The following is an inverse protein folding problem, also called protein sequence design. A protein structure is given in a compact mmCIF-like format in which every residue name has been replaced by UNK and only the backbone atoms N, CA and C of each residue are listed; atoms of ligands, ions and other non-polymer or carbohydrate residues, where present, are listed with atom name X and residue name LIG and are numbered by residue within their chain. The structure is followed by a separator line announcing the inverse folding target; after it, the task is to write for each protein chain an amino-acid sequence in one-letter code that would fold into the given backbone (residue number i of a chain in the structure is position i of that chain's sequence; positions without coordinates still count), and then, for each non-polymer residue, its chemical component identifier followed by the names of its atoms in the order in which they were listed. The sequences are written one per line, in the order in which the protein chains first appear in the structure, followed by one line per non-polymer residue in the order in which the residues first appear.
data_IF_894615093050
#
_entry.id   IF_894615093050
#
_cell.length_a   1.000
_cell.length_b   1.000
_cell.length_c   1.000
_cell.angle_alpha   90.00
_cell.angle_beta   90.00
_cell.angle_gamma   90.00
#
_symmetry.space_group_name_H-M   'P 1'
#
loop_
_entity.id
_entity.type
_entity.pdbx_description
1 polymer ?
#
# COMPACT_ATOMS: atom_id res chain seq x y z
N UNK A 1 -14.98 -2.01 -12.36
CA UNK A 1 -13.67 -2.06 -13.36
C UNK A 1 -12.82 -1.51 -13.06
N UNK A 2 -11.44 -1.94 -13.29
CA UNK A 2 -10.26 -1.91 -12.39
C UNK A 2 -9.85 -0.24 -11.89
N UNK A 3 -10.01 0.83 -13.23
CA UNK A 3 -9.78 1.90 -13.14
C UNK A 3 -10.70 2.80 -12.08
N UNK A 4 -11.95 2.29 -11.65
CA UNK A 4 -13.12 2.63 -10.58
C UNK A 4 -12.07 2.24 -9.23
N UNK A 5 -11.58 1.07 -8.88
CA UNK A 5 -11.16 0.58 -7.89
C UNK A 5 -9.31 1.73 -7.38
N UNK A 6 -9.12 2.34 -8.51
CA UNK A 6 -8.14 3.39 -8.08
C UNK A 6 -8.24 4.69 -7.83
N UNK A 7 -9.82 4.66 -8.26
CA UNK A 7 -10.07 6.12 -7.86
C UNK A 7 -10.46 6.22 -6.78
N UNK A 8 -10.79 5.01 -6.11
CA UNK A 8 -11.69 4.69 -4.55
C UNK A 8 -10.58 5.35 -3.80
N UNK A 9 -11.41 6.17 -2.35
CA UNK A 9 -10.89 6.54 -1.32
C UNK A 9 -9.53 5.23 -0.73
N UNK A 10 -8.40 5.69 -0.16
CA UNK A 10 -7.20 4.83 0.74
C UNK A 10 -8.17 4.62 1.84
N UNK A 11 -8.06 5.41 2.89
CA UNK A 11 -8.63 5.34 4.04
C UNK A 11 -10.40 4.56 4.05
N UNK A 12 -11.21 5.05 3.09
CA UNK A 12 -12.59 4.23 2.84
C UNK A 12 -12.21 2.94 2.38
N UNK A 13 -11.37 2.83 1.47
CA UNK A 13 -11.26 1.51 0.99
C UNK A 13 -10.80 0.53 2.33
N UNK A 14 -9.62 0.63 3.08
CA UNK A 14 -9.00 0.38 4.53
C UNK A 14 -9.97 0.10 5.26
N UNK A 15 -10.66 0.53 5.92
CA UNK A 15 -12.31 0.92 6.96
C UNK A 15 -12.61 -0.38 6.31
N UNK A 16 -13.50 -0.19 5.30
CA UNK A 16 -14.20 -1.26 4.52
C UNK A 16 -13.63 -2.40 4.84
N UNK A 17 -12.71 -2.79 4.15
CA UNK A 17 -11.71 -4.32 4.71
C UNK A 17 -11.52 -4.56 5.87
N UNK A 18 -11.69 -3.86 6.64
CA UNK A 18 -10.84 -4.04 8.21
C UNK A 18 -12.91 -4.01 9.06
N UNK A 19 -13.77 -4.22 7.92
CA UNK A 19 -15.75 -4.28 8.63
C UNK A 19 -15.95 -3.06 9.18
N UNK A 20 -15.38 -1.78 8.88
CA UNK A 20 -15.71 -0.59 9.99
C UNK A 20 -16.41 0.00 9.11
N UNK A 21 -18.09 0.38 9.38
CA UNK A 21 -18.59 1.60 8.44
C UNK A 21 -17.95 2.47 8.46
N UNK A 22 -18.20 3.26 6.75
CA UNK A 22 -17.35 4.57 6.44
C UNK A 22 -18.08 5.75 6.82
N UNK A 23 -19.20 5.86 7.47
CA UNK A 23 -19.93 7.03 8.60
C UNK A 23 -18.73 6.78 9.66
N UNK A 24 -18.58 5.45 10.30
CA UNK A 24 -17.70 5.54 12.07
C UNK A 24 -16.26 6.07 11.82
N UNK A 25 -16.26 7.39 12.74
CA UNK A 25 -15.25 7.93 12.24
C UNK A 25 -14.29 8.10 13.49
N UNK A 26 -14.73 7.05 14.72
CA UNK A 26 -13.77 7.13 16.20
C UNK A 26 -12.34 6.56 16.07
N UNK A 27 -12.03 5.93 14.88
CA UNK A 27 -10.38 5.54 14.55
C UNK A 27 -9.97 5.96 13.58
N UNK A 28 -10.51 7.07 13.01
CA UNK A 28 -10.01 7.87 11.91
C UNK A 28 -8.24 8.03 12.01
N UNK A 29 -8.05 8.57 13.06
CA UNK A 29 -6.85 9.14 12.81
C UNK A 29 -5.95 7.96 13.09
N UNK A 30 -5.65 7.31 14.42
CA UNK A 30 -5.27 6.03 14.50
C UNK A 30 -4.95 5.08 13.47
N UNK A 31 -6.17 4.81 11.81
CA UNK A 31 -5.61 3.62 11.14
C UNK A 31 -5.57 4.82 10.26
N UNK A 32 -5.34 5.97 9.84
CA UNK A 32 -4.51 7.32 8.95
C UNK A 32 -3.01 7.04 9.12
N UNK A 33 -2.85 6.85 10.75
CA UNK A 33 -1.77 6.73 11.35
C UNK A 33 -0.63 5.49 10.93
N UNK A 34 -1.73 4.04 10.93
CA UNK A 34 -0.98 2.82 10.23
C UNK A 34 -1.20 2.88 8.84
N UNK A 35 -1.64 3.59 8.16
CA UNK A 35 -1.60 3.49 6.67
C UNK A 35 -0.29 4.61 6.39
N UNK A 36 -0.17 5.86 6.97
CA UNK A 36 0.59 6.00 6.35
C UNK A 36 2.62 5.34 6.43
N UNK A 37 2.17 4.93 7.86
CA UNK A 37 3.64 4.04 8.31
C UNK A 37 3.73 2.83 7.35
N UNK A 38 2.36 2.51 6.79
CA UNK A 38 3.01 1.22 5.54
C UNK A 38 3.40 1.97 4.57
N UNK A 39 2.77 2.98 3.72
CA UNK A 39 3.01 3.98 2.60
C UNK A 39 4.75 4.66 3.26
N UNK A 40 4.94 4.51 4.45
CA UNK A 40 6.92 4.83 4.74
C UNK A 40 7.41 3.71 4.33
N UNK A 41 7.31 2.43 4.47
CA UNK A 41 8.08 1.08 4.34
C UNK A 41 8.16 1.34 3.12
N UNK A 42 7.00 0.95 2.05
CA UNK A 42 6.77 1.11 0.47
C UNK A 42 7.71 2.66 0.16
N UNK A 43 7.85 3.69 0.62
CA UNK A 43 8.73 4.44 0.11
C UNK A 43 10.56 3.84 0.15
N UNK A 44 10.40 3.78 0.92
CA UNK A 44 12.04 2.81 1.86
C UNK A 44 12.35 1.57 0.58
N UNK A 45 11.04 0.51 0.60
CA UNK A 45 11.39 -0.30 -1.14
C UNK A 45 11.70 0.06 -2.32
N UNK A 46 11.40 1.29 -2.41
CA UNK A 46 11.12 2.43 -3.67
C UNK A 46 9.95 2.37 -4.48
N UNK A 47 8.83 2.30 -4.14
CA UNK A 47 7.49 1.94 -4.54
C UNK A 47 6.65 2.85 -4.57
N UNK A 48 5.92 4.05 -5.14
CA UNK A 48 5.63 5.13 -5.34
C UNK A 48 6.38 6.54 -5.48
N UNK A 49 5.59 7.72 -4.87
CA UNK A 49 6.33 8.42 -5.49
C UNK A 49 7.79 8.83 -4.23
N UNK A 50 8.76 9.27 -5.03
CA UNK A 50 10.22 8.77 -4.65
C UNK A 50 10.30 10.18 -3.13
N UNK A 51 9.77 11.07 -2.88
CA UNK A 51 9.84 11.99 -1.78
C UNK A 51 8.79 11.68 -0.84
N UNK A 52 8.17 10.52 -0.96
CA UNK A 52 7.04 9.90 -0.02
C UNK A 52 6.20 10.09 0.16
N UNK A 53 4.60 9.61 0.88
CA UNK A 53 3.50 9.60 0.59
C UNK A 53 2.80 9.19 1.55
N UNK A 54 1.77 10.16 2.04
CA UNK A 54 0.77 10.10 2.98
C UNK A 54 -0.65 10.90 3.01
N UNK A 55 -1.19 10.30 3.78
CA UNK A 55 -2.77 10.70 3.62
C UNK A 55 -3.19 11.27 5.07
N UNK A 56 -4.17 12.14 4.68
CA UNK A 56 -4.73 13.28 6.09
C UNK A 56 -6.06 13.34 6.30
N UNK A 57 -6.89 12.48 4.98
CA UNK A 57 -8.79 12.23 5.25
C UNK A 57 -8.74 11.37 4.27
N UNK A 58 -10.63 11.80 3.99
CA UNK A 58 -10.60 10.19 2.91
C UNK A 58 -10.46 10.67 1.31
N UNK A 59 -10.22 11.69 1.53
CA UNK A 59 -10.15 12.48 0.26
C UNK A 59 -9.43 11.96 -0.74
N UNK A 60 -7.66 11.35 -0.70
CA UNK A 60 -6.83 10.86 -1.25
C UNK A 60 -7.28 9.28 -2.19
N UNK A 61 -7.43 9.19 -2.83
CA UNK A 61 -7.00 8.14 -3.69
C UNK A 61 -6.05 7.40 -4.37
N UNK A 62 -6.11 6.10 -4.59
CA UNK A 62 -5.19 5.31 -4.68
C UNK A 62 -4.17 5.09 -5.73
N UNK A 63 -4.56 6.17 -7.08
CA UNK A 63 -4.18 6.27 -7.99
C UNK A 63 -3.26 7.73 -7.70
N UNK A 64 -3.62 8.25 -6.59
CA UNK A 64 -2.60 9.67 -6.35
C UNK A 64 -0.86 9.18 -5.62
N UNK A 65 -1.27 8.00 -5.29
CA UNK A 65 -0.22 7.10 -4.43
C UNK A 65 0.42 6.70 -6.32
N UNK A 66 -0.09 5.57 -6.99
CA UNK A 66 0.25 5.46 -8.03
C UNK A 66 -0.23 5.25 -8.70
N UNK A 67 -0.36 5.50 -10.36
CA UNK A 67 -1.08 5.72 -11.23
C UNK A 67 -1.03 4.11 -12.19
N UNK A 68 0.05 3.51 -12.00
CA UNK A 68 -0.01 2.19 -12.62
C UNK A 68 -0.59 0.67 -11.68
N UNK A 69 -1.54 0.00 -12.26
CA UNK A 69 -2.44 -1.19 -12.31
C UNK A 69 -1.41 -2.36 -11.80
N UNK A 70 0.05 -2.83 -12.43
CA UNK A 70 1.05 -3.90 -12.13
C UNK A 70 1.27 -4.07 -10.59
N UNK A 71 1.37 -2.73 -9.89
CA UNK A 71 1.49 -2.78 -8.15
C UNK A 71 0.06 -2.52 -7.29
N UNK A 72 -1.18 -2.06 -8.06
CA UNK A 72 -2.38 -1.87 -7.54
C UNK A 72 -3.03 -2.92 -6.06
N UNK A 73 -3.04 -4.21 -7.04
CA UNK A 73 -3.35 -4.87 -6.19
C UNK A 73 -2.55 -5.31 -4.87
N UNK A 74 -1.80 -5.55 -5.21
CA UNK A 74 -0.24 -5.67 -4.39
C UNK A 74 0.25 -4.59 -3.14
N UNK A 75 -0.04 -3.65 -3.38
CA UNK A 75 0.07 -2.59 -2.43
C UNK A 75 -1.35 -2.11 -1.53
N UNK A 76 -2.20 -2.39 -2.00
CA UNK A 76 -3.70 -2.18 -1.36
C UNK A 76 -3.65 -3.79 -0.73
N UNK A 77 -3.13 -4.81 -0.38
CA UNK A 77 -3.65 -5.94 0.19
C UNK A 77 -2.24 -5.79 1.29
N UNK A 78 -1.01 -5.23 0.72
CA UNK A 78 -0.23 -4.69 1.72
C UNK A 78 -0.62 -3.81 2.88
N UNK A 79 -0.89 -2.57 2.34
CA UNK A 79 -1.28 -1.82 3.29
C UNK A 79 -2.32 -2.20 4.40
N UNK A 80 -3.29 -2.80 3.96
CA UNK A 80 -4.83 -3.77 4.30
C UNK A 80 -4.00 -4.92 5.06
N UNK A 81 -3.23 -5.06 5.53
CA UNK A 81 -2.52 -6.31 5.94
C UNK A 81 -2.07 -6.13 6.81
N UNK A 82 -1.02 -4.68 6.72
CA UNK A 82 0.07 -4.35 7.79
C UNK A 82 -0.85 -3.43 8.30
N UNK A 83 -2.29 -2.64 8.29
CA UNK A 83 -3.04 -1.50 9.54
C UNK A 83 -3.80 -2.95 10.24
N UNK A 84 -4.27 -4.31 9.76
CA UNK A 84 -5.36 -5.11 10.54
C UNK A 84 -4.09 -5.34 11.94
N UNK A 85 -2.52 -5.80 11.08
CA UNK A 85 -1.91 -6.14 12.18
C UNK A 85 -1.98 -5.43 13.40
N UNK A 86 -1.68 -3.61 12.91
CA UNK A 86 -1.21 -2.99 14.23
C UNK A 86 -2.62 -2.16 14.97
N UNK A 87 -3.61 -2.11 14.28
CA UNK A 87 -5.29 -1.80 14.52
C UNK A 87 -5.98 -3.13 15.13
N UNK A 88 -5.72 -4.36 14.16
CA UNK A 88 -6.88 -5.38 14.61
C UNK A 88 -6.50 -6.62 14.75
N UNK A 89 -5.30 -6.63 15.36
CA UNK A 89 -4.33 -8.07 15.61
C UNK A 89 -5.16 -9.56 15.24
N UNK A 90 -4.98 -10.22 14.79
CA UNK A 90 -5.79 -12.14 14.85
C UNK A 90 -5.48 -12.22 16.49
N UNK A 91 -6.48 -13.01 17.38
CA UNK A 91 -5.84 -13.58 18.08
C UNK A 91 -5.57 -14.87 18.52
N UNK A 92 -5.40 -15.68 17.07
CA UNK A 92 -4.70 -16.39 16.92
C UNK A 92 -3.39 -16.68 16.39
N UNK A 93 -2.16 -17.21 16.93
CA UNK A 93 -0.91 -16.87 16.95
C UNK A 93 -0.71 -17.92 15.59
N UNK A 94 -1.20 -18.75 15.36
CA UNK A 94 -1.02 -19.25 14.02
C UNK A 94 -1.45 -18.32 12.63
N UNK A 95 -2.76 -17.51 12.79
CA UNK A 95 -3.15 -16.36 12.36
C UNK A 95 -2.01 -15.43 11.87
N UNK A 96 -1.61 -15.37 13.38
CA UNK A 96 -0.63 -13.80 13.29
C UNK A 96 0.89 -14.11 12.44
N UNK A 97 0.73 -15.45 12.29
CA UNK A 97 2.13 -15.71 12.32
C UNK A 97 2.14 -16.17 10.44
N UNK A 98 0.82 -16.56 10.12
CA UNK A 98 0.55 -16.10 8.64
C UNK A 98 0.53 -14.93 8.29
N UNK A 99 -0.10 -13.88 8.55
CA UNK A 99 0.30 -12.22 8.53
C UNK A 99 1.59 -11.90 7.89
N UNK A 100 2.54 -12.20 9.07
CA UNK A 100 3.19 -11.73 9.21
C UNK A 100 4.33 -12.32 8.16
N UNK A 101 3.58 -13.43 7.77
CA UNK A 101 4.92 -14.20 6.80
C UNK A 101 4.24 -13.66 5.59
N UNK A 102 2.59 -13.55 5.14
CA UNK A 102 2.41 -12.78 4.37
C UNK A 102 2.83 -11.24 4.02
N UNK A 103 2.72 -10.52 5.05
CA UNK A 103 3.83 -9.29 4.92
C UNK A 103 4.95 -9.16 4.45
N UNK A 104 6.25 -10.16 4.95
CA UNK A 104 7.32 -9.88 4.71
C UNK A 104 7.13 -10.73 2.60
N UNK A 105 6.06 -11.74 2.11
CA UNK A 105 5.88 -11.95 1.16
C UNK A 105 5.98 -10.50 -0.02
N UNK A 106 5.38 -9.78 0.28
CA UNK A 106 4.35 -8.47 0.12
C UNK A 106 5.48 -7.54 -0.12
N UNK A 107 6.51 -7.23 0.48
CA UNK A 107 7.32 -6.42 0.76
C UNK A 107 8.42 -6.85 0.01
N UNK A 108 9.39 -8.23 -0.34
CA UNK A 108 10.19 -9.37 -1.25
C UNK A 108 9.56 -8.77 -2.64
N UNK A 109 8.45 -8.77 -3.18
CA UNK A 109 7.55 -8.92 -4.12
C UNK A 109 8.12 -7.15 -4.75
N UNK A 110 7.48 -6.74 -3.94
CA UNK A 110 7.16 -4.86 -4.00
C UNK A 110 8.84 -4.47 -4.32
N UNK A 111 9.55 -5.04 -3.59
CA UNK A 111 10.48 -4.23 -3.82
C UNK A 111 11.36 -4.88 -4.69
N UNK A 112 11.35 -6.48 -5.37
CA UNK A 112 12.00 -6.52 -6.64
C UNK A 112 11.28 -6.08 -7.65
N UNK A 113 9.97 -6.14 -7.95
CA UNK A 113 9.17 -5.01 -8.44
C UNK A 113 10.11 -4.00 -9.17
N UNK A 114 9.95 -3.26 -8.13
CA UNK A 114 10.55 -1.69 -8.27
C UNK A 114 11.97 -1.39 -8.96
N UNK A 115 12.75 -2.50 -8.60
CA UNK A 115 14.27 -2.77 -8.90
C UNK A 115 13.84 -2.90 -9.84
N UNK A 116 13.26 -4.65 -10.62
CA UNK A 116 12.97 -4.38 -12.01
C UNK A 116 12.80 -3.09 -12.87
N UNK A 117 11.86 -2.54 -12.22
CA UNK A 117 11.88 -1.04 -13.10
C UNK A 117 12.00 -0.50 -13.45
N UNK A 118 13.34 -0.30 -12.32
CA UNK A 118 14.69 0.93 -12.49
C UNK A 118 15.55 0.59 -13.06
N UNK A 119 15.96 -0.83 -13.08
CA UNK A 119 16.62 -1.19 -14.16
C UNK A 119 16.06 -1.19 -15.84
N UNK A 120 14.97 -1.33 -16.03
CA UNK A 120 14.70 -1.20 -17.25
C UNK A 120 14.59 0.68 -17.85
N UNK A 121 14.47 1.41 -16.64
CA UNK A 121 14.49 2.81 -17.24
C UNK A 121 15.80 3.01 -17.34
N UNK A 122 16.94 2.45 -16.34
CA UNK A 122 18.28 2.22 -16.86
C UNK A 122 18.74 2.16 -17.92
N UNK A 123 17.86 0.79 -18.21
CA UNK A 123 18.15 0.27 -19.96
C UNK A 123 17.54 0.95 -21.08
N UNK A 124 16.83 1.75 -21.34
CA UNK A 124 16.11 2.63 -21.76
C UNK A 124 16.99 3.90 -22.03
N UNK A 125 17.57 4.65 -20.87
CA UNK A 125 18.50 5.43 -20.51
C UNK A 125 19.73 5.46 -21.58
N UNK A 126 20.23 4.16 -21.59
CA UNK A 126 21.36 3.98 -22.05
C UNK A 126 21.56 3.65 -23.72
N UNK A 127 19.86 2.94 -23.68
CA UNK A 127 20.12 2.66 -25.63
C UNK A 127 19.94 4.06 -26.23
N UNK A 128 19.07 5.07 -25.31
CA UNK A 128 19.03 6.08 -25.68
C UNK A 128 20.39 7.27 -25.56
N UNK A 129 21.64 6.88 -25.31
CA UNK A 129 22.11 7.87 -25.35
C UNK A 129 23.63 7.74 -26.70
N UNK A 130 23.08 6.90 -27.52
CA UNK A 130 23.85 7.15 -28.60
C UNK A 130 23.45 8.43 -29.85
#
# INVERSE_FOLDING_TARGET
MASEKMNDSILSSVKKMLGLPEEYDAFDLDIITHINSAFTVLTQLGVGPADGFMIDDKTTIWSDFMPDMRFYQLVKSYVVLKVRLLFDPPISSAVLECYKTQINEYEWRLKTMAEMEEEEVTEDDNSNSD
#
